data_IF_034394787651
#
_entry.id   IF_034394787651
#
_cell.length_a   1.000
_cell.length_b   1.000
_cell.length_c   1.000
_cell.angle_alpha   90.00
_cell.angle_beta   90.00
_cell.angle_gamma   90.00
#
_symmetry.space_group_name_H-M   'P 1'
#
loop_
_entity.id
_entity.type
_entity.pdbx_description
1 polymer ?
#
# COMPACT_ATOMS: atom_id res chain seq x y z
N UNK A 1 -3.53 0.15 22.10
CA UNK A 1 -3.39 -1.59 21.85
C UNK A 1 -4.35 -1.27 21.09
N UNK A 2 -4.37 -2.63 20.18
CA UNK A 2 -5.20 -3.54 19.22
C UNK A 2 -5.98 -4.46 20.26
N UNK A 3 -7.18 -4.36 19.80
CA UNK A 3 -8.35 -5.01 20.56
C UNK A 3 -8.35 -6.60 20.61
N UNK A 4 -8.60 -6.95 21.91
CA UNK A 4 -8.88 -8.66 21.41
C UNK A 4 -9.32 -9.21 20.06
N UNK A 5 -10.55 -8.63 19.50
CA UNK A 5 -11.11 -9.17 18.56
C UNK A 5 -10.34 -9.69 17.33
N UNK A 6 -9.08 -8.67 17.21
CA UNK A 6 -8.41 -8.29 15.99
C UNK A 6 -6.93 -9.83 15.92
N UNK A 7 -7.53 -10.36 17.19
CA UNK A 7 -5.61 -11.36 17.35
C UNK A 7 -6.06 -12.51 16.07
N UNK A 8 -7.37 -12.95 15.72
CA UNK A 8 -8.05 -14.01 14.88
C UNK A 8 -7.17 -13.34 13.39
N UNK A 9 -6.91 -12.59 13.38
CA UNK A 9 -6.83 -11.62 11.95
C UNK A 9 -5.32 -11.07 11.46
N UNK A 10 -4.30 -11.27 13.02
CA UNK A 10 -3.29 -11.14 13.20
C UNK A 10 -2.05 -11.73 12.19
N UNK A 11 -1.27 -11.00 11.37
CA UNK A 11 -0.58 -11.54 10.40
C UNK A 11 0.93 -11.74 11.61
N UNK A 12 1.61 -12.97 11.08
CA UNK A 12 2.87 -13.02 12.21
C UNK A 12 3.80 -13.44 10.69
N UNK A 13 5.46 -12.62 10.88
CA UNK A 13 5.97 -12.86 9.83
C UNK A 13 7.60 -13.02 10.70
N UNK A 14 8.48 -13.88 10.80
CA UNK A 14 8.34 -15.14 10.16
C UNK A 14 7.42 -16.47 10.56
N UNK A 15 7.11 -17.24 9.57
CA UNK A 15 5.76 -18.39 10.31
C UNK A 15 6.85 -19.60 10.68
N UNK A 16 7.96 -19.45 9.90
CA UNK A 16 8.95 -20.85 10.07
C UNK A 16 10.69 -20.10 9.73
N UNK A 17 11.33 -20.77 10.54
CA UNK A 17 12.76 -20.62 10.90
C UNK A 17 13.51 -20.53 9.50
N UNK A 18 14.13 -18.81 9.20
CA UNK A 18 14.93 -19.10 8.03
C UNK A 18 15.96 -19.39 8.22
N UNK A 19 15.95 -20.16 8.88
CA UNK A 19 17.52 -21.35 8.92
C UNK A 19 17.27 -22.60 8.38
N UNK A 20 16.19 -22.94 7.98
CA UNK A 20 15.99 -24.25 7.67
C UNK A 20 15.31 -23.72 5.81
N UNK A 21 15.26 -22.74 5.92
CA UNK A 21 14.70 -22.47 4.20
C UNK A 21 16.60 -22.50 3.17
N UNK A 22 16.75 -22.81 2.84
CA UNK A 22 18.24 -23.13 1.74
C UNK A 22 18.12 -21.85 1.39
N UNK A 23 17.15 -21.30 0.63
CA UNK A 23 17.19 -19.65 -0.16
C UNK A 23 17.96 -19.03 1.09
N UNK A 24 18.02 -18.98 2.38
CA UNK A 24 17.96 -18.01 3.07
C UNK A 24 19.82 -18.06 3.61
N UNK A 25 20.84 -17.28 2.94
CA UNK A 25 21.97 -17.34 3.60
C UNK A 25 22.39 -16.45 4.75
N UNK A 26 22.76 -17.17 5.70
CA UNK A 26 23.27 -16.17 6.78
C UNK A 26 24.34 -15.82 6.85
N UNK A 27 25.03 -14.49 7.32
CA UNK A 27 25.70 -13.71 6.86
C UNK A 27 26.65 -12.97 8.23
N UNK A 28 27.20 -13.58 8.57
CA UNK A 28 27.71 -13.66 10.11
C UNK A 28 27.72 -11.91 10.62
N UNK A 29 29.48 -11.53 9.64
CA UNK A 29 29.89 -10.32 10.48
C UNK A 29 28.68 -8.93 10.23
N UNK A 30 27.10 -9.16 9.39
CA UNK A 30 26.33 -8.41 9.81
C UNK A 30 25.14 -8.71 9.97
N UNK A 31 25.40 -10.00 10.82
CA UNK A 31 24.36 -10.43 11.45
C UNK A 31 22.84 -10.55 11.25
N UNK A 32 23.03 -10.93 9.59
CA UNK A 32 21.66 -10.64 9.05
C UNK A 32 21.45 -11.87 7.85
N UNK A 33 20.08 -12.03 7.63
CA UNK A 33 20.12 -13.04 6.38
C UNK A 33 19.81 -12.60 4.99
N UNK A 34 20.05 -13.12 4.11
CA UNK A 34 20.11 -12.69 2.77
C UNK A 34 19.80 -14.06 1.78
N UNK A 35 18.34 -13.60 0.85
CA UNK A 35 18.21 -13.97 -0.08
C UNK A 35 18.26 -13.28 -1.34
N UNK A 36 18.47 -14.19 -2.68
CA UNK A 36 18.61 -13.94 -4.17
C UNK A 36 17.68 -14.04 -4.96
N UNK A 37 16.60 -12.94 -5.44
CA UNK A 37 15.95 -13.35 -6.15
C UNK A 37 16.60 -12.75 -8.01
N UNK A 38 15.32 -13.36 -8.73
CA UNK A 38 13.96 -14.66 -8.26
C UNK A 38 14.36 -15.65 -8.17
N UNK A 39 13.22 -16.24 -7.17
CA UNK A 39 13.37 -17.67 -7.00
C UNK A 39 13.28 -18.53 -8.23
N UNK A 40 13.82 -19.90 -7.76
CA UNK A 40 13.66 -21.11 -9.00
C UNK A 40 11.95 -21.15 -8.68
N UNK A 41 11.53 -21.36 -9.92
CA UNK A 41 9.97 -21.96 -10.48
C UNK A 41 9.94 -23.15 -9.49
N UNK A 42 10.43 -24.12 -9.25
CA UNK A 42 10.54 -24.92 -8.50
C UNK A 42 10.17 -24.90 -7.13
N UNK A 43 10.46 -24.31 -6.49
CA UNK A 43 10.49 -23.39 -5.35
C UNK A 43 9.14 -22.79 -4.78
N UNK A 44 9.18 -21.76 -6.05
CA UNK A 44 8.22 -20.94 -5.96
C UNK A 44 6.76 -21.67 -5.94
N UNK A 45 6.49 -22.86 -6.78
CA UNK A 45 5.57 -23.76 -7.24
C UNK A 45 5.15 -24.33 -6.16
N UNK A 46 5.91 -25.18 -4.83
CA UNK A 46 6.11 -25.46 -3.48
C UNK A 46 5.46 -24.62 -2.88
N UNK A 47 6.26 -23.34 -2.68
CA UNK A 47 5.59 -22.22 -1.49
C UNK A 47 5.75 -20.53 -1.99
N UNK A 48 4.40 -20.39 -3.04
CA UNK A 48 4.05 -18.78 -3.37
C UNK A 48 3.90 -18.00 -2.45
N UNK A 49 4.08 -18.41 -1.14
CA UNK A 49 4.13 -17.50 0.05
C UNK A 49 4.97 -15.93 -0.29
N UNK A 50 4.45 -14.82 -0.04
CA UNK A 50 5.86 -13.59 0.12
C UNK A 50 6.95 -14.18 0.40
N UNK A 51 8.00 -14.34 0.00
CA UNK A 51 9.81 -14.37 0.69
C UNK A 51 9.75 -13.90 2.05
N UNK A 52 9.31 -12.52 2.04
CA UNK A 52 9.49 -11.90 3.37
C UNK A 52 8.23 -10.69 3.62
N UNK A 53 8.13 -10.53 4.83
CA UNK A 53 7.12 -9.38 5.20
C UNK A 53 7.01 -8.44 4.67
N UNK A 54 5.91 -7.65 4.01
CA UNK A 54 5.46 -6.33 3.27
C UNK A 54 4.04 -6.00 4.14
N UNK A 55 3.82 -5.01 4.54
CA UNK A 55 2.50 -4.42 5.07
C UNK A 55 1.58 -4.22 4.04
N UNK A 56 0.57 -5.06 3.65
CA UNK A 56 -0.24 -4.67 2.77
C UNK A 56 -1.63 -4.69 3.32
N UNK A 57 -2.45 -3.79 2.97
CA UNK A 57 -4.07 -4.15 3.71
C UNK A 57 -4.53 -4.80 2.35
N UNK A 58 -5.72 -5.08 3.32
CA UNK A 58 -6.67 -6.05 2.56
C UNK A 58 -7.97 -5.80 2.65
N UNK A 59 -8.41 -5.70 1.29
CA UNK A 59 -9.61 -5.60 0.90
C UNK A 59 -10.86 -6.49 -0.36
N UNK A 60 -11.69 -6.48 -0.24
CA UNK A 60 -12.47 -7.24 -1.27
C UNK A 60 -13.10 -6.32 -2.51
N UNK A 61 -13.26 -6.71 -3.11
CA UNK A 61 -13.11 -6.32 -4.57
C UNK A 61 -14.39 -6.68 -5.10
N UNK A 62 -15.76 -6.27 -5.88
CA UNK A 62 -16.70 -7.41 -6.93
C UNK A 62 -16.76 -6.03 -7.84
N UNK A 63 -17.17 -7.19 -8.64
CA UNK A 63 -17.24 -6.75 -10.31
C UNK A 63 -18.47 -6.73 -10.76
N UNK A 64 -19.34 -6.57 -11.88
CA UNK A 64 -20.71 -7.44 -12.46
C UNK A 64 -20.34 -6.72 -14.20
N UNK A 65 -20.96 -8.11 -14.58
CA UNK A 65 -21.38 -7.93 -16.41
C UNK A 65 -22.27 -8.77 -16.69
N UNK A 66 -23.30 -7.82 -16.97
CA UNK A 66 -24.68 -8.92 -17.90
C UNK A 66 -25.01 -10.34 -16.76
N UNK A 67 -25.37 -9.95 -15.63
CA UNK A 67 -25.80 -10.47 -14.74
C UNK A 67 -24.51 -11.58 -13.96
N UNK A 68 -23.52 -11.52 -14.66
CA UNK A 68 -22.91 -12.43 -14.25
C UNK A 68 -21.79 -11.28 -12.81
N UNK A 69 -21.39 -11.94 -11.91
CA UNK A 69 -20.98 -11.25 -10.35
C UNK A 69 -19.41 -12.00 -10.30
N UNK A 70 -18.49 -11.47 -9.34
CA UNK A 70 -17.66 -12.16 -9.61
C UNK A 70 -17.06 -11.33 -8.00
N UNK A 71 -16.48 -11.73 -6.87
CA UNK A 71 -15.82 -11.20 -5.85
C UNK A 71 -14.30 -11.99 -6.01
N UNK A 72 -13.06 -10.94 -5.05
CA UNK A 72 -12.04 -11.27 -5.11
C UNK A 72 -11.55 -10.75 -3.89
N UNK A 73 -10.63 -11.34 -2.99
CA UNK A 73 -9.91 -10.80 -1.84
C UNK A 73 -8.49 -10.15 -3.01
N UNK A 74 -8.39 -8.96 -2.48
CA UNK A 74 -7.07 -8.22 -2.99
C UNK A 74 -6.40 -7.91 -1.89
N UNK A 75 -4.67 -8.13 -1.72
CA UNK A 75 -3.81 -7.98 -0.95
C UNK A 75 -2.85 -6.63 -1.55
N UNK A 76 -2.70 -5.64 -0.77
CA UNK A 76 -1.86 -4.42 -1.57
C UNK A 76 -2.64 -3.65 -2.32
N UNK A 77 -3.89 -3.03 -2.67
CA UNK A 77 -4.88 -2.36 -2.78
C UNK A 77 -3.94 -0.61 -2.41
N UNK A 78 -3.94 0.11 -3.41
CA UNK A 78 -3.00 1.28 -3.24
C UNK A 78 -3.61 1.98 -3.80
N UNK A 79 -3.58 3.11 -3.50
CA UNK A 79 -3.59 4.84 -4.15
C UNK A 79 -2.78 5.04 -4.49
N UNK A 80 -2.47 5.22 -5.79
CA UNK A 80 -0.75 5.12 -6.42
C UNK A 80 -1.05 6.76 -7.51
N UNK A 81 -2.12 7.25 -7.54
CA UNK A 81 -2.19 8.79 -7.65
C UNK A 81 -2.96 9.47 -6.63
N UNK A 82 -3.08 10.91 -7.17
CA UNK A 82 -4.21 12.07 -6.83
C UNK A 82 -4.91 12.70 -7.00
N UNK A 83 -4.06 12.95 -8.60
CA UNK A 83 -4.94 13.70 -9.41
C UNK A 83 -4.54 13.38 -10.79
N UNK A 84 -5.77 12.21 -11.80
CA UNK A 84 -7.06 11.96 -10.87
C UNK A 84 -6.61 11.02 -10.03
N UNK A 85 -7.58 10.50 -9.10
CA UNK A 85 -7.82 9.99 -8.16
C UNK A 85 -7.47 8.41 -8.24
N UNK A 86 -6.50 7.72 -7.98
CA UNK A 86 -6.62 6.36 -8.71
C UNK A 86 -5.58 5.63 -7.58
N UNK A 87 -6.71 4.62 -8.00
CA UNK A 87 -6.43 3.27 -7.32
C UNK A 87 -5.68 2.17 -7.56
N UNK A 88 -4.50 1.58 -7.58
CA UNK A 88 -4.34 0.50 -8.49
C UNK A 88 -4.09 -1.22 -7.58
N UNK A 89 -5.52 -1.67 -8.32
CA UNK A 89 -5.46 -3.74 -7.29
C UNK A 89 -4.20 -4.45 -8.58
N UNK A 90 -3.61 -5.48 -7.98
CA UNK A 90 -2.56 -6.46 -9.07
C UNK A 90 -3.90 -7.63 -9.00
N UNK A 91 -4.07 -8.16 -10.11
CA UNK A 91 -4.72 -9.59 -10.08
C UNK A 91 -3.54 -10.78 -10.83
N UNK A 92 -3.46 -11.80 -10.27
CA UNK A 92 -2.17 -12.80 -11.11
C UNK A 92 -2.86 -13.38 -12.16
N UNK A 93 -2.28 -12.91 -13.54
CA UNK A 93 -2.89 -14.29 -14.43
C UNK A 93 -1.85 -15.19 -14.93
N UNK A 94 -1.13 -15.34 -14.29
CA UNK A 94 -0.24 -16.52 -14.33
C UNK A 94 -0.34 -17.98 -13.18
N UNK A 95 -0.53 -19.42 -13.55
CA UNK A 95 -0.40 -20.60 -12.61
C UNK A 95 0.72 -20.37 -11.76
N UNK A 96 0.93 -19.72 -10.91
CA UNK A 96 2.25 -20.03 -10.32
C UNK A 96 2.19 -21.16 -8.86
N UNK A 97 1.38 -21.39 -8.37
CA UNK A 97 0.72 -22.87 -7.88
C UNK A 97 -0.33 -22.68 -7.17
N UNK A 98 -1.11 -23.68 -6.10
CA UNK A 98 -2.82 -23.87 -5.89
C UNK A 98 -2.86 -22.66 -5.31
N UNK A 99 -2.18 -21.70 -4.49
CA UNK A 99 -2.16 -20.46 -3.66
C UNK A 99 -2.52 -19.72 -4.95
N UNK A 100 -1.87 -19.09 -5.63
CA UNK A 100 -1.32 -18.08 -6.45
C UNK A 100 -2.12 -18.35 -8.30
N UNK A 101 -3.15 -19.08 -8.14
CA UNK A 101 -3.47 -18.90 -9.90
C UNK A 101 -4.56 -17.47 -10.51
N UNK A 102 -4.40 -18.35 -11.67
CA UNK A 102 -4.83 -17.31 -12.61
C UNK A 102 -6.26 -16.44 -11.92
N UNK A 103 -6.58 -15.44 -12.05
CA UNK A 103 -8.13 -14.98 -11.93
C UNK A 103 -8.95 -14.27 -12.90
N UNK A 104 -8.97 -15.70 -13.68
CA UNK A 104 -9.04 -15.15 -15.00
C UNK A 104 -10.58 -15.20 -15.19
N UNK A 105 -11.78 -15.26 -14.26
CA UNK A 105 -13.12 -15.27 -14.67
C UNK A 105 -13.23 -13.68 -13.94
N UNK A 106 -12.26 -13.29 -12.82
CA UNK A 106 -12.71 -11.79 -12.26
C UNK A 106 -12.44 -11.05 -13.44
N UNK A 107 -10.89 -11.31 -13.83
CA UNK A 107 -10.21 -9.89 -14.45
C UNK A 107 -10.87 -10.56 -15.95
N UNK A 108 -12.13 -11.28 -16.60
CA UNK A 108 -12.88 -11.12 -17.18
C UNK A 108 -13.85 -10.08 -17.36
N UNK A 109 -14.72 -10.29 -16.00
CA UNK A 109 -15.86 -9.70 -15.44
C UNK A 109 -15.26 -8.54 -15.86
N UNK A 110 -14.37 -7.54 -14.85
CA UNK A 110 -13.96 -7.03 -14.92
C UNK A 110 -13.44 -5.86 -16.18
N UNK A 111 -12.89 -6.40 -17.68
CA UNK A 111 -12.36 -5.74 -18.28
C UNK A 111 -13.99 -5.44 -19.03
N UNK A 112 -15.08 -6.67 -19.23
CA UNK A 112 -16.05 -6.07 -19.64
C UNK A 112 -17.19 -5.05 -18.90
N UNK A 113 -17.13 -5.17 -17.49
CA UNK A 113 -18.30 -4.46 -16.83
C UNK A 113 -17.12 -2.70 -16.82
N UNK A 114 -16.12 -2.66 -17.02
CA UNK A 114 -15.32 -1.08 -16.56
C UNK A 114 -15.03 -0.86 -15.14
N UNK A 115 -15.91 -1.56 -14.31
CA UNK A 115 -16.74 -0.93 -12.92
C UNK A 115 -16.37 -2.15 -11.77
N UNK A 116 -16.16 -1.20 -10.66
CA UNK A 116 -15.30 -2.20 -9.65
C UNK A 116 -16.30 -1.59 -8.20
N UNK A 117 -16.46 -2.45 -7.45
CA UNK A 117 -16.75 -1.84 -5.87
C UNK A 117 -15.41 -2.44 -5.19
N UNK A 118 -14.93 -1.47 -4.56
CA UNK A 118 -13.82 -1.69 -3.49
C UNK A 118 -14.23 -1.76 -1.85
N UNK A 119 -14.13 -2.68 -1.44
CA UNK A 119 -14.92 -2.60 -0.23
C UNK A 119 -14.09 -3.28 1.58
N UNK A 120 -14.63 -2.52 2.31
CA UNK A 120 -14.27 -2.79 3.57
C UNK A 120 -15.44 -3.22 4.74
N UNK A 121 -15.58 -4.84 4.88
CA UNK A 121 -16.08 -5.20 6.16
C UNK A 121 -15.46 -4.97 7.57
N UNK A 122 -16.70 -5.08 8.38
CA UNK A 122 -15.91 -5.04 9.98
C UNK A 122 -15.34 -6.18 10.36
N UNK A 123 -14.25 -5.86 11.00
CA UNK A 123 -13.67 -7.54 11.78
C UNK A 123 -14.76 -8.60 12.39
N UNK A 124 -14.99 -9.64 12.11
CA UNK A 124 -15.92 -10.78 12.34
C UNK A 124 -16.82 -11.44 11.30
N UNK A 125 -17.78 -11.38 12.36
CA UNK A 125 -18.44 -12.51 11.23
C UNK A 125 -18.68 -12.46 9.82
N UNK A 126 -19.00 -11.31 9.39
CA UNK A 126 -19.56 -10.39 8.00
C UNK A 126 -17.90 -11.01 7.13
N UNK A 127 -16.57 -10.74 7.87
CA UNK A 127 -15.25 -10.42 7.12
C UNK A 127 -15.29 -12.13 7.03
N UNK A 128 -15.39 -13.01 7.82
CA UNK A 128 -15.02 -14.55 8.32
C UNK A 128 -15.71 -14.98 7.14
N UNK A 129 -16.93 -14.80 6.79
CA UNK A 129 -18.10 -15.56 5.85
C UNK A 129 -17.17 -14.97 4.32
N UNK A 130 -16.87 -14.15 3.95
CA UNK A 130 -16.66 -13.42 2.64
C UNK A 130 -15.22 -14.33 2.33
N UNK A 131 -14.17 -14.38 3.60
CA UNK A 131 -13.11 -14.87 3.36
C UNK A 131 -13.42 -16.47 3.00
N UNK A 132 -14.00 -16.81 3.99
CA UNK A 132 -14.22 -18.09 3.61
C UNK A 132 -14.88 -18.99 2.39
N UNK A 133 -15.90 -17.84 1.88
CA UNK A 133 -16.71 -17.94 0.57
C UNK A 133 -15.55 -18.28 -0.23
N UNK A 134 -14.63 -17.23 -0.17
CA UNK A 134 -13.01 -17.27 -1.11
C UNK A 134 -12.37 -18.31 -0.98
N UNK A 135 -11.79 -18.33 -0.08
CA UNK A 135 -10.64 -19.58 0.11
C UNK A 135 -11.24 -21.11 -0.17
N UNK A 136 -12.63 -21.11 -0.29
CA UNK A 136 -13.58 -22.84 -0.45
C UNK A 136 -14.35 -22.96 -1.51
N UNK A 137 -13.96 -21.63 -2.56
CA UNK A 137 -14.71 -21.34 -3.88
C UNK A 137 -13.82 -21.54 -4.38
N UNK A 138 -13.27 -22.66 -5.43
CA UNK A 138 -12.53 -22.98 -6.94
C UNK A 138 -12.49 -21.74 -8.30
N UNK A 139 -11.63 -21.63 -8.79
CA UNK A 139 -11.08 -20.02 -9.61
C UNK A 139 -12.68 -20.14 -10.63
N UNK A 140 -12.84 -21.54 -11.34
CA UNK A 140 -13.67 -21.09 -12.24
C UNK A 140 -15.35 -21.41 -12.09
N UNK A 141 -15.39 -21.12 -10.49
CA UNK A 141 -16.48 -21.00 -9.72
C UNK A 141 -16.84 -19.83 -8.96
N UNK A 142 -16.18 -18.60 -9.30
CA UNK A 142 -15.38 -16.80 -8.61
C UNK A 142 -17.30 -16.78 -8.65
N UNK A 143 -18.60 -16.34 -9.30
CA UNK A 143 -19.35 -16.07 -9.60
C UNK A 143 -20.45 -16.77 -8.20
N UNK A 144 -19.49 -18.05 -7.33
CA UNK A 144 -20.72 -18.63 -6.89
C UNK A 144 -20.53 -17.99 -5.21
N UNK A 145 -19.01 -16.90 -5.22
CA UNK A 145 -18.61 -16.98 -3.71
C UNK A 145 -19.46 -15.33 -3.19
N UNK A 146 -20.57 -14.77 -3.79
CA UNK A 146 -20.96 -13.57 -3.33
C UNK A 146 -22.29 -14.68 -2.48
N UNK A 147 -22.92 -15.46 -3.19
CA UNK A 147 -23.75 -16.40 -2.73
C UNK A 147 -23.60 -17.19 -1.75
N UNK A 148 -22.53 -17.73 -1.75
CA UNK A 148 -21.65 -18.80 -0.56
C UNK A 148 -21.59 -17.50 0.57
N UNK A 149 -21.09 -16.72 0.37
CA UNK A 149 -20.78 -15.90 1.51
C UNK A 149 -21.99 -15.85 2.42
N UNK A 150 -23.45 -15.58 1.81
CA UNK A 150 -24.35 -15.77 2.14
C UNK A 150 -25.03 -14.54 2.95
N UNK A 151 -24.34 -13.16 2.95
CA UNK A 151 -24.31 -11.67 3.11
C UNK A 151 -25.24 -11.81 2.35
N UNK A 152 -26.13 -10.36 2.46
CA UNK A 152 -26.77 -9.54 1.51
C UNK A 152 -25.95 -8.40 0.53
N UNK A 153 -26.25 -8.35 -0.68
CA UNK A 153 -25.61 -7.48 -1.09
C UNK A 153 -27.05 -6.34 -2.02
N UNK A 154 -26.56 -5.32 -2.66
CA UNK A 154 -27.21 -4.11 -3.02
C UNK A 154 -26.31 -3.61 -4.54
N UNK A 155 -26.89 -3.14 -5.36
CA UNK A 155 -26.11 -2.36 -6.50
C UNK A 155 -25.38 -1.46 -5.83
N UNK A 156 -24.06 -1.31 -6.42
CA UNK A 156 -23.35 0.24 -6.78
C UNK A 156 -24.35 1.45 -7.25
N UNK A 157 -23.90 2.44 -6.65
CA UNK A 157 -24.78 3.65 -6.81
C UNK A 157 -24.25 4.33 -8.68
N UNK A 158 -22.67 3.85 -8.94
CA UNK A 158 -22.35 4.12 -10.11
C UNK A 158 -21.66 3.59 -11.38
N UNK A 159 -22.40 1.64 -10.75
CA UNK A 159 -21.83 0.79 -11.34
C UNK A 159 -22.31 -0.31 -10.64
N UNK A 160 -22.76 -1.13 -11.52
CA UNK A 160 -23.46 -2.84 -11.65
C UNK A 160 -22.77 -3.57 -10.35
N UNK A 161 -21.45 -3.29 -10.02
CA UNK A 161 -20.85 -4.00 -8.65
C UNK A 161 -21.46 -4.44 -7.49
N UNK A 162 -22.04 -5.11 -7.20
CA UNK A 162 -22.47 -5.71 -5.44
C UNK A 162 -21.62 -5.07 -4.48
N UNK A 163 -22.42 -4.22 -3.80
CA UNK A 163 -21.87 -4.01 -2.26
C UNK A 163 -22.35 -4.79 -2.08
N UNK A 164 -21.72 -5.13 -0.57
CA UNK A 164 -22.32 -5.82 0.53
C UNK A 164 -22.80 -4.66 1.68
N UNK A 165 -23.63 -5.39 2.24
CA UNK A 165 -24.75 -4.37 3.16
C UNK A 165 -24.16 -4.16 4.57
N UNK A 166 -23.35 -5.22 4.86
CA UNK A 166 -21.83 -5.11 5.68
C UNK A 166 -21.19 -4.07 5.53
N UNK A 167 -20.73 -3.42 4.69
CA UNK A 167 -19.45 -2.52 4.23
C UNK A 167 -19.55 -1.11 4.92
N UNK A 168 -19.07 -0.73 5.90
CA UNK A 168 -18.83 0.64 6.52
C UNK A 168 -17.99 1.16 5.46
N UNK A 169 -17.00 1.04 4.14
CA UNK A 169 -16.63 1.82 3.34
C UNK A 169 -16.50 1.26 1.96
N UNK A 170 -16.92 2.50 1.13
CA UNK A 170 -17.03 1.73 -0.41
C UNK A 170 -16.27 2.66 -1.36
N UNK A 171 -15.56 2.26 -2.07
CA UNK A 171 -14.81 2.68 -2.92
C UNK A 171 -15.35 2.46 -4.53
N UNK A 172 -16.15 3.38 -4.73
CA UNK A 172 -16.53 2.72 -6.34
C UNK A 172 -15.87 3.86 -7.53
N UNK A 173 -15.32 2.58 -8.41
CA UNK A 173 -14.77 3.20 -9.73
C UNK A 173 -14.53 2.43 -10.26
N UNK A 174 -13.93 3.05 -11.39
CA UNK A 174 -14.23 2.47 -13.01
C UNK A 174 -12.36 2.71 -13.78
N UNK A 175 -12.08 1.73 -14.45
CA UNK A 175 -11.14 1.71 -15.45
C UNK A 175 -10.39 2.75 -15.88
N UNK A 176 -9.41 3.50 -15.37
CA UNK A 176 -8.87 4.72 -15.94
C UNK A 176 -8.91 5.02 -16.89
N UNK A 177 -9.31 6.26 -17.52
CA UNK A 177 -9.22 6.16 -19.32
C UNK A 177 -8.00 6.99 -19.87
N UNK A 178 -7.22 6.45 -20.87
CA UNK A 178 -6.50 7.35 -21.78
C UNK A 178 -6.65 9.12 -21.27
N UNK A 179 -5.56 9.43 -21.71
CA UNK A 179 -5.70 11.46 -20.64
C UNK A 179 -4.23 12.22 -20.78
N UNK A 180 -4.39 12.65 -20.03
CA UNK A 180 -3.18 13.75 -20.41
C UNK A 180 -2.75 14.20 -18.74
N UNK A 181 -1.36 14.63 -18.15
CA UNK A 181 -1.11 15.12 -17.02
C UNK A 181 -0.96 16.74 -17.40
N UNK A 182 -0.45 17.19 -16.03
CA UNK A 182 -0.09 19.10 -16.12
C UNK A 182 0.52 19.15 -17.40
N UNK A 183 1.77 18.23 -17.76
CA UNK A 183 2.53 18.79 -18.54
C UNK A 183 1.92 18.17 -19.85
N UNK A 184 0.72 18.16 -20.25
CA UNK A 184 0.28 17.99 -21.48
C UNK A 184 0.89 16.49 -22.29
N UNK A 185 1.60 15.49 -21.14
CA UNK A 185 2.36 13.76 -21.51
C UNK A 185 1.27 13.02 -20.93
N UNK A 186 1.11 12.27 -22.29
CA UNK A 186 -0.17 10.77 -22.31
C UNK A 186 0.12 10.35 -20.95
N UNK A 187 -0.89 9.86 -20.20
CA UNK A 187 -1.22 9.03 -18.99
C UNK A 187 -2.29 8.10 -19.77
N UNK A 188 -2.30 6.61 -18.59
CA UNK A 188 -3.51 5.44 -18.88
C UNK A 188 -3.68 5.17 -20.20
N UNK A 189 -2.42 4.98 -21.24
CA UNK A 189 -2.77 4.40 -22.43
C UNK A 189 -3.32 3.81 -22.39
N UNK A 190 -3.33 2.64 -21.61
CA UNK A 190 -4.47 1.66 -21.26
C UNK A 190 -4.50 1.62 -19.70
N UNK A 191 -5.61 0.99 -19.07
CA UNK A 191 -6.42 1.32 -17.65
C UNK A 191 -5.64 0.07 -17.00
N UNK A 192 -4.45 -0.53 -17.86
CA UNK A 192 -3.89 -1.52 -16.68
C UNK A 192 -2.40 -1.70 -17.45
N UNK A 193 -1.45 -2.51 -16.67
CA UNK A 193 0.07 -2.58 -17.31
C UNK A 193 0.33 -4.23 -16.91
N UNK A 194 0.75 -5.13 -17.67
CA UNK A 194 1.15 -6.38 -17.39
C UNK A 194 2.82 -6.38 -16.36
N UNK A 195 2.88 -6.82 -15.24
CA UNK A 195 4.03 -6.81 -14.66
C UNK A 195 4.21 -8.25 -13.85
N UNK A 196 5.25 -9.03 -14.67
CA UNK A 196 5.49 -10.36 -14.26
C UNK A 196 4.40 -11.71 -14.49
N UNK A 197 3.96 -12.01 -13.42
CA UNK A 197 2.49 -12.91 -13.43
C UNK A 197 1.33 -12.00 -12.69
N UNK A 198 1.59 -11.16 -12.96
CA UNK A 198 0.05 -9.97 -12.58
C UNK A 198 -0.02 -9.03 -13.28
N UNK A 199 -1.62 -8.98 -13.42
CA UNK A 199 -1.70 -7.64 -14.39
C UNK A 199 -2.22 -6.26 -13.18
N UNK A 200 -2.28 -5.13 -13.57
CA UNK A 200 -2.09 -4.27 -12.14
C UNK A 200 -3.47 -3.08 -13.16
N UNK A 201 -4.21 -3.12 -12.58
CA UNK A 201 -5.46 -2.40 -13.21
C UNK A 201 -5.65 -1.17 -12.65
N UNK A 202 -5.93 0.38 -13.02
CA UNK A 202 -5.59 1.50 -12.83
C UNK A 202 -7.50 1.86 -12.31
N UNK A 203 -7.78 2.84 -11.50
CA UNK A 203 -9.08 2.85 -11.46
C UNK A 203 -9.42 4.36 -10.70
N UNK A 204 -9.81 4.92 -11.63
CA UNK A 204 -10.22 6.22 -11.24
C UNK A 204 -11.81 6.38 -10.34
N UNK A 205 -11.34 6.30 -8.58
CA UNK A 205 -12.26 6.22 -8.09
C UNK A 205 -13.41 7.28 -8.11
N UNK A 206 -14.69 7.27 -8.37
CA UNK A 206 -15.66 8.80 -8.95
C UNK A 206 -16.89 8.25 -7.51
N UNK A 207 -16.46 7.73 -6.64
CA UNK A 207 -17.38 7.53 -5.94
C UNK A 207 -16.91 6.92 -4.28
N UNK A 208 -17.22 7.57 -2.94
CA UNK A 208 -17.14 6.92 -1.96
C UNK A 208 -17.95 6.79 -0.89
N UNK A 209 -18.71 5.79 -0.35
CA UNK A 209 -19.59 5.40 0.42
C UNK A 209 -19.10 5.39 1.88
N UNK A 210 -19.33 5.43 3.05
CA UNK A 210 -18.99 5.61 4.20
C UNK A 210 -20.40 5.67 4.92
N UNK A 211 -20.37 4.59 6.39
CA UNK A 211 -21.18 4.00 7.10
C UNK A 211 -21.96 5.49 8.01
N UNK A 212 -23.01 5.88 7.96
CA UNK A 212 -23.35 6.88 8.39
C UNK A 212 -23.25 7.40 9.95
N UNK A 213 -23.31 6.52 10.82
CA UNK A 213 -22.53 6.40 11.90
C UNK A 213 -21.06 7.01 11.93
N UNK A 214 -20.29 6.78 11.26
CA UNK A 214 -18.66 7.14 11.21
C UNK A 214 -19.10 8.04 11.18
N UNK A 215 -19.41 8.53 9.30
CA UNK A 215 -19.29 10.00 8.88
C UNK A 215 -20.02 10.84 10.31
N UNK A 216 -20.74 10.49 11.01
CA UNK A 216 -21.38 11.68 12.73
C UNK A 216 -20.14 11.37 13.35
N UNK A 217 -19.33 10.56 13.29
CA UNK A 217 -18.32 10.44 14.55
C UNK A 217 -18.78 9.56 15.58
N UNK A 218 -20.08 9.11 15.35
CA UNK A 218 -20.66 7.60 16.29
C UNK A 218 -19.55 6.54 16.18
N UNK A 219 -19.44 6.75 15.42
CA UNK A 219 -18.32 5.58 15.48
C UNK A 219 -16.69 5.99 14.71
N UNK A 220 -15.74 4.88 14.51
CA UNK A 220 -14.54 5.15 14.35
C UNK A 220 -13.48 4.17 13.71
N UNK A 221 -13.34 4.38 12.68
CA UNK A 221 -12.30 3.27 12.03
C UNK A 221 -10.91 3.91 12.81
N UNK A 222 -10.21 2.53 12.76
CA UNK A 222 -8.72 2.60 13.71
C UNK A 222 -7.89 1.61 12.87
N UNK A 223 -6.80 2.27 12.45
CA UNK A 223 -5.55 1.46 11.65
C UNK A 223 -3.87 1.55 12.72
N UNK A 224 -3.36 0.45 12.37
CA UNK A 224 -2.31 0.43 12.66
C UNK A 224 -1.59 0.48 11.45
N UNK A 225 -1.39 1.20 10.78
CA UNK A 225 -0.22 0.93 9.08
C UNK A 225 1.30 0.66 9.76
N UNK A 226 1.93 0.25 10.66
CA UNK A 226 3.07 -0.22 10.71
C UNK A 226 2.75 -1.55 11.52
N UNK A 227 3.79 -2.27 11.32
CA UNK A 227 4.41 -3.97 12.43
C UNK A 227 4.74 -3.36 13.64
N UNK A 228 3.86 -4.11 14.36
CA UNK A 228 5.31 -3.80 15.53
C UNK A 228 5.74 -5.29 15.44
N UNK A 229 7.25 -4.89 16.54
CA UNK A 229 8.63 -6.29 16.10
C UNK A 229 9.14 -5.37 16.92
N UNK A 230 10.16 -5.92 18.23
CA UNK A 230 11.31 -5.62 18.76
C UNK A 230 12.47 -5.60 19.15
N UNK A 231 13.53 -5.16 18.17
CA UNK A 231 14.72 -5.69 18.26
C UNK A 231 15.58 -6.09 19.25
N UNK A 232 16.16 -7.32 19.38
CA UNK A 232 16.72 -8.37 20.80
C UNK A 232 18.16 -8.01 20.65
N UNK A 233 18.60 -7.23 19.51
CA UNK A 233 20.01 -6.15 19.54
C UNK A 233 19.93 -4.70 19.49
N UNK A 234 19.98 -3.77 20.40
CA UNK A 234 20.36 -2.26 19.48
C UNK A 234 21.34 -1.99 18.36
N UNK A 235 21.16 -1.86 17.14
CA UNK A 235 21.56 -1.76 16.18
C UNK A 235 22.53 -0.52 16.84
N UNK A 236 23.90 -0.95 16.35
CA UNK A 236 25.22 -0.01 16.44
C UNK A 236 24.66 1.46 16.34
N UNK A 237 24.79 2.13 17.85
CA UNK A 237 24.81 3.11 18.03
C UNK A 237 23.34 4.17 17.52
N UNK A 238 22.32 4.36 18.51
CA UNK A 238 21.57 5.80 18.25
C UNK A 238 22.66 7.06 18.30
N UNK A 239 22.35 7.19 16.93
CA UNK A 239 23.18 8.90 16.43
C UNK A 239 22.22 10.00 17.31
N UNK A 240 22.62 9.88 18.06
CA UNK A 240 22.38 11.72 19.05
C UNK A 240 21.67 12.11 17.89
N UNK A 241 20.20 12.38 17.85
CA UNK A 241 19.83 13.51 17.05
C UNK A 241 21.23 15.16 16.95
N UNK A 242 21.36 15.18 15.93
CA UNK A 242 22.26 16.31 15.72
C UNK A 242 20.79 17.77 15.84
N UNK A 243 20.86 18.80 16.67
CA UNK A 243 19.84 20.25 16.57
C UNK A 243 19.32 19.75 14.97
N UNK A 244 17.97 19.62 14.97
CA UNK A 244 17.13 19.59 13.45
C UNK A 244 16.70 20.90 13.15
N UNK A 245 18.25 21.13 12.28
CA UNK A 245 17.75 22.94 11.74
C UNK A 245 16.38 23.21 11.33
N UNK A 246 16.15 24.54 11.50
CA UNK A 246 15.16 25.40 11.20
C UNK A 246 14.83 25.73 9.87
N UNK A 247 14.35 24.93 9.10
CA UNK A 247 14.21 24.55 7.52
C UNK A 247 13.10 26.21 7.42
N UNK A 248 12.65 26.43 7.96
CA UNK A 248 11.50 27.23 7.85
C UNK A 248 10.02 26.85 7.29
N UNK A 249 9.81 25.70 7.31
CA UNK A 249 8.94 25.20 6.43
C UNK A 249 7.25 25.79 7.43
N UNK A 250 6.94 26.33 5.95
CA UNK A 250 5.73 26.64 7.03
C UNK A 250 4.59 25.65 7.18
N UNK A 251 4.56 24.34 6.46
CA UNK A 251 3.58 23.49 7.22
C UNK A 251 4.30 21.82 6.84
N UNK A 252 4.09 21.63 8.13
CA UNK A 252 4.94 20.30 8.74
C UNK A 252 3.33 18.73 8.42
N UNK A 253 3.71 18.08 7.93
CA UNK A 253 3.03 16.87 7.74
C UNK A 253 3.83 16.11 8.95
N UNK A 254 2.46 15.93 9.86
CA UNK A 254 2.20 14.79 11.05
C UNK A 254 2.36 13.43 10.04
N UNK A 255 2.68 12.58 10.99
CA UNK A 255 2.29 10.72 10.53
C UNK A 255 2.27 10.26 12.33
N UNK A 256 1.19 9.54 12.41
CA UNK A 256 1.28 8.65 13.31
C UNK A 256 0.92 7.14 12.64
N UNK A 257 1.62 6.32 13.35
CA UNK A 257 1.37 4.68 12.92
C UNK A 257 -0.05 4.27 13.44
N UNK A 258 -1.19 5.06 14.41
CA UNK A 258 -2.17 4.68 14.93
C UNK A 258 -3.31 5.67 14.02
N UNK A 259 -3.51 5.51 13.23
CA UNK A 259 -4.49 6.44 12.28
C UNK A 259 -6.29 6.20 12.99
N UNK A 260 -6.82 7.14 13.16
CA UNK A 260 -8.70 7.21 13.56
C UNK A 260 -8.82 7.83 12.30
N UNK A 261 -10.66 7.52 12.30
CA UNK A 261 -11.32 8.44 11.31
C UNK A 261 -12.65 7.85 11.63
N UNK A 262 -13.56 9.17 11.72
CA UNK A 262 -12.74 10.64 11.93
C UNK A 262 -12.61 10.88 13.13
N UNK A 263 -11.31 11.87 13.19
CA UNK A 263 -10.60 12.50 14.31
C UNK A 263 -10.38 14.06 14.23
N UNK A 264 -9.99 15.02 15.30
CA UNK A 264 -10.29 16.21 15.02
C UNK A 264 -8.74 16.44 14.02
N UNK A 265 -8.08 15.86 13.79
CA UNK A 265 -6.79 16.27 13.03
C UNK A 265 -7.50 15.96 11.26
N UNK A 266 -8.58 15.35 11.03
CA UNK A 266 -9.16 14.26 9.58
C UNK A 266 -10.21 15.06 9.47
N UNK A 267 -9.95 15.69 7.60
CA UNK A 267 -11.35 16.46 7.66
C UNK A 267 -12.43 15.35 8.07
N UNK A 268 -13.89 16.00 8.27
CA UNK A 268 -14.90 15.28 7.93
C UNK A 268 -15.24 14.84 6.82
N UNK A 269 -16.13 13.31 6.87
CA UNK A 269 -16.67 12.80 6.01
C UNK A 269 -17.31 13.89 5.50
N UNK A 270 -17.62 15.09 4.24
CA UNK A 270 -18.69 15.85 3.49
C UNK A 270 -19.27 15.29 2.51
N UNK A 271 -20.39 14.58 3.47
CA UNK A 271 -21.56 14.01 2.31
C UNK A 271 -22.14 14.32 1.47
N UNK A 272 -22.56 14.44 0.05
CA UNK A 272 -23.48 14.98 -0.88
C UNK A 272 -24.45 14.66 -0.43
N UNK A 273 -24.65 13.44 -0.42
CA UNK A 273 -26.21 12.63 -0.10
C UNK A 273 -26.20 11.78 1.11
N UNK A 274 -27.52 11.04 1.26
CA UNK A 274 -27.61 9.57 2.40
C UNK A 274 -28.35 8.68 1.41
N UNK A 275 -27.63 7.54 1.61
CA UNK A 275 -28.83 6.23 1.01
C UNK A 275 -28.11 5.29 1.83
N UNK A 276 -29.17 4.04 1.79
CA UNK A 276 -28.90 2.81 2.19
C UNK A 276 -27.82 3.00 3.27
N UNK A 277 -28.21 3.40 4.18
CA UNK A 277 -27.06 3.69 5.83
C UNK A 277 -26.34 4.26 5.25
N UNK A 278 -25.08 4.70 4.35
CA UNK A 278 -24.26 5.21 4.07
C UNK A 278 -24.35 6.89 3.68
N UNK A 279 -22.88 7.88 4.18
CA UNK A 279 -22.90 8.56 3.63
C UNK A 279 -22.08 8.96 2.59
N UNK A 280 -22.74 9.69 0.96
CA UNK A 280 -22.12 9.46 0.01
C UNK A 280 -21.34 10.70 -0.35
N UNK A 281 -20.35 10.23 -0.82
CA UNK A 281 -19.42 11.65 -2.03
C UNK A 281 -19.27 10.94 -2.84
N UNK A 282 -19.57 12.06 -4.14
CA UNK A 282 -19.49 12.12 -5.46
C UNK A 282 -18.19 12.59 -5.85
N UNK A 283 -17.16 12.11 -6.59
CA UNK A 283 -15.94 12.77 -6.97
C UNK A 283 -15.85 13.42 -8.44
N UNK A 284 -16.34 14.38 -8.63
CA UNK A 284 -16.09 14.41 -10.51
C UNK A 284 -14.99 14.36 -10.73
N UNK A 285 -14.97 13.87 -12.45
CA UNK A 285 -13.68 14.31 -13.14
C UNK A 285 -12.79 15.24 -12.57
N UNK A 286 -11.42 15.37 -12.93
CA UNK A 286 -11.13 16.82 -12.89
C UNK A 286 -11.26 17.33 -13.77
N UNK A 287 -11.76 18.90 -13.90
CA UNK A 287 -11.73 19.42 -14.81
C UNK A 287 -10.57 19.80 -15.68
N UNK A 288 -10.86 20.09 -17.03
CA UNK A 288 -9.61 20.08 -18.15
C UNK A 288 -8.75 20.88 -17.91
N UNK A 289 -9.25 21.98 -17.49
CA UNK A 289 -8.20 23.76 -16.78
C UNK A 289 -7.62 23.52 -15.75
N UNK A 290 -7.28 22.13 -15.04
CA UNK A 290 -7.23 22.44 -13.75
C UNK A 290 -5.15 23.38 -13.66
N UNK A 291 -5.14 24.67 -13.30
CA UNK A 291 -3.59 25.38 -13.36
C UNK A 291 -4.04 24.98 -11.86
N UNK A 292 -4.72 24.85 -11.21
CA UNK A 292 -4.67 25.23 -9.20
C UNK A 292 -5.35 24.16 -8.63
N UNK A 293 -4.95 23.42 -7.90
CA UNK A 293 -5.46 22.20 -6.67
C UNK A 293 -5.55 22.47 -5.54
N UNK A 294 -6.27 23.03 -5.08
CA UNK A 294 -7.05 23.54 -3.77
C UNK A 294 -6.64 22.67 -2.83
N UNK A 295 -5.90 23.15 -1.41
CA UNK A 295 -5.29 21.93 -0.80
C UNK A 295 -6.12 21.10 0.50
N UNK A 296 -7.16 21.73 0.61
CA UNK A 296 -8.30 20.67 1.08
C UNK A 296 -9.08 20.03 0.11
N UNK A 297 -9.42 20.24 -1.27
CA UNK A 297 -9.66 19.37 -2.41
C UNK A 297 -9.07 18.37 -2.21
N UNK A 298 -7.17 18.76 -1.69
CA UNK A 298 -6.60 17.59 -2.06
C UNK A 298 -6.15 16.81 -0.82
N UNK A 299 -7.21 16.99 0.51
CA UNK A 299 -7.21 15.75 1.12
C UNK A 299 -8.50 14.44 0.58
N UNK A 300 -7.66 13.26 1.47
CA UNK A 300 -8.75 12.00 1.44
C UNK A 300 -9.98 12.95 1.73
N UNK A 301 -11.33 12.56 1.44
CA UNK A 301 -12.60 12.91 2.24
C UNK A 301 -13.13 11.73 2.86
N UNK A 302 -12.18 10.63 2.97
CA UNK A 302 -12.45 9.36 3.92
C UNK A 302 -11.52 8.34 3.53
N UNK A 303 -10.92 7.99 5.05
CA UNK A 303 -10.07 7.02 5.20
C UNK A 303 -9.41 6.29 4.53
N UNK A 304 -8.61 5.82 3.89
CA UNK A 304 -7.93 4.71 3.03
C UNK A 304 -6.75 3.96 3.68
N UNK A 305 -6.43 2.55 4.29
CA UNK A 305 -5.28 1.79 4.84
C UNK A 305 -4.47 1.75 3.49
N UNK A 306 -3.54 2.53 3.64
CA UNK A 306 -2.22 2.45 3.12
C UNK A 306 -0.87 1.80 3.53
N UNK A 307 0.17 1.53 3.12
CA UNK A 307 1.17 0.75 3.29
C UNK A 307 2.68 1.84 3.03
N UNK A 308 3.50 1.57 3.73
CA UNK A 308 4.26 2.18 3.93
C UNK A 308 6.22 1.77 3.79
N UNK A 309 6.47 2.25 2.80
CA UNK A 309 8.18 1.54 2.70
C UNK A 309 8.99 2.94 2.97
N UNK A 310 10.36 2.62 3.40
CA UNK A 310 11.13 3.53 3.47
C UNK A 310 12.03 3.81 2.20
N UNK A 311 11.94 4.30 1.50
CA UNK A 311 12.71 4.67 -0.10
C UNK A 311 13.79 4.85 -0.07
N UNK A 312 14.77 4.22 0.32
CA UNK A 312 16.36 5.02 -0.06
C UNK A 312 17.08 5.06 -1.01
N UNK A 313 17.84 5.86 -1.45
CA UNK A 313 18.85 5.71 -3.07
C UNK A 313 19.94 6.22 -2.92
N UNK A 314 21.09 6.15 -3.34
CA UNK A 314 22.16 6.82 -3.02
C UNK A 314 22.15 7.80 -4.81
N UNK A 315 22.58 9.34 -4.85
CA UNK A 315 22.86 10.18 -5.46
C UNK A 315 24.24 9.63 -6.55
N UNK A 316 23.87 10.25 -7.78
CA UNK A 316 26.08 9.89 -8.32
C UNK A 316 27.01 10.32 -7.83
N UNK A 317 26.82 11.27 -6.86
CA UNK A 317 28.09 11.54 -5.80
C UNK A 317 27.82 11.23 -4.38
N UNK A 318 27.10 9.71 -4.55
CA UNK A 318 27.14 8.87 -3.06
C UNK A 318 26.33 9.18 -1.47
N UNK A 319 25.57 10.66 -2.24
CA UNK A 319 24.85 10.85 -0.77
C UNK A 319 24.01 10.53 -1.03
N UNK A 320 23.82 9.68 0.52
CA UNK A 320 22.27 8.69 0.98
C UNK A 320 21.22 10.05 0.97
N UNK A 321 19.73 9.56 0.34
CA UNK A 321 18.92 9.79 0.17
C UNK A 321 17.91 8.64 1.21
N UNK A 322 17.04 9.06 1.99
CA UNK A 322 15.72 8.46 2.76
C UNK A 322 14.22 9.42 2.11
N UNK A 323 13.53 8.44 1.64
CA UNK A 323 11.98 9.04 1.57
C UNK A 323 10.81 7.79 1.77
N UNK A 324 10.42 8.16 3.29
CA UNK A 324 8.85 7.41 3.87
C UNK A 324 7.64 7.37 2.48
N UNK A 325 7.55 6.60 1.63
CA UNK A 325 6.05 6.62 1.04
C UNK A 325 5.17 6.01 1.20
N UNK A 326 4.27 6.35 1.32
CA UNK A 326 3.05 6.03 1.78
C UNK A 326 2.03 5.35 0.60
N UNK A 327 2.30 5.60 -0.38
CA UNK A 327 1.94 4.80 -1.89
C UNK A 327 3.18 3.88 -2.34
N UNK A 328 3.73 3.04 -1.39
CA UNK A 328 4.39 1.80 -1.70
C UNK A 328 3.64 0.59 -1.35
N UNK A 329 3.55 -0.73 -2.56
CA UNK A 329 2.60 -1.20 -2.58
C UNK A 329 3.52 -2.98 -3.45
N UNK A 330 3.14 -4.15 -3.50
CA UNK A 330 3.49 -5.15 -4.54
C UNK A 330 2.69 -5.25 -5.08
N UNK A 331 3.24 -5.39 -6.41
CA UNK A 331 1.72 -5.39 -7.53
C UNK A 331 2.20 -7.27 -8.24
N UNK A 332 3.41 -7.81 -7.79
CA UNK A 332 3.88 -8.83 -8.41
C UNK A 332 4.36 -9.91 -7.75
N UNK A 333 3.93 -11.52 -7.75
CA UNK A 333 4.30 -12.15 -7.34
C UNK A 333 6.17 -12.81 -7.84
N UNK A 334 6.11 -13.06 -8.91
CA UNK A 334 6.66 -13.46 -10.03
C UNK A 334 7.08 -12.56 -11.19
N UNK A 335 8.07 -11.90 -11.45
CA UNK A 335 9.40 -11.76 -10.24
C UNK A 335 8.21 -11.12 -9.32
N UNK A 336 9.23 -10.60 -7.94
CA UNK A 336 8.60 -10.21 -6.83
C UNK A 336 9.08 -8.83 -7.12
N UNK A 337 8.02 -7.88 -7.06
CA UNK A 337 7.93 -6.79 -7.54
C UNK A 337 6.98 -5.59 -6.41
N UNK A 338 7.83 -4.75 -6.23
CA UNK A 338 7.83 -3.71 -5.19
C UNK A 338 7.59 -2.41 -6.26
N UNK A 339 6.79 -1.03 -5.84
CA UNK A 339 6.58 -0.05 -6.06
C UNK A 339 6.48 1.36 -5.52
N UNK A 340 7.10 2.07 -5.48
CA UNK A 340 6.74 3.15 -5.01
C UNK A 340 6.24 4.13 -5.79
N UNK A 341 5.05 5.37 -5.33
CA UNK A 341 4.53 6.23 -6.17
C UNK A 341 4.99 7.64 -5.94
N UNK A 342 5.86 8.25 -6.83
CA UNK A 342 7.07 9.49 -6.39
C UNK A 342 6.48 10.54 -7.17
N UNK A 343 5.47 11.64 -6.36
CA UNK A 343 5.67 12.86 -7.13
C UNK A 343 6.16 13.68 -7.73
N UNK A 344 6.02 14.45 -9.08
CA UNK A 344 6.54 14.98 -9.68
C UNK A 344 6.13 16.21 -10.05
N UNK A 345 4.45 16.28 -9.54
CA UNK A 345 3.65 17.56 -9.47
C UNK A 345 4.17 18.82 -8.81
N UNK A 346 4.23 20.11 -9.19
CA UNK A 346 4.25 21.26 -8.46
C UNK A 346 3.36 21.89 -8.42
N UNK A 347 2.10 20.90 -7.32
CA UNK A 347 1.16 21.75 -7.66
C UNK A 347 0.90 22.67 -5.67
N UNK A 348 1.20 22.12 -4.99
CA UNK A 348 1.39 22.41 -3.83
C UNK A 348 2.25 22.02 -2.95
N UNK A 349 2.15 22.27 -1.10
CA UNK A 349 3.27 21.88 -0.21
C UNK A 349 3.11 20.51 -0.33
N UNK A 350 1.87 19.69 -0.40
CA UNK A 350 1.88 18.38 -0.10
C UNK A 350 2.07 17.66 -1.64
N UNK A 351 1.58 18.01 -2.70
CA UNK A 351 2.19 17.84 -3.89
C UNK A 351 3.38 18.41 -4.38
N UNK A 352 4.76 17.99 -3.91
CA UNK A 352 5.74 18.66 -4.36
C UNK A 352 6.69 17.21 -5.14
N UNK A 353 7.25 18.11 -6.40
CA UNK A 353 8.42 17.20 -7.04
C UNK A 353 9.19 16.78 -5.73
N UNK A 354 9.46 15.22 -6.21
CA UNK A 354 10.59 14.95 -4.45
C UNK A 354 12.25 14.22 -5.91
N UNK A 355 12.68 14.98 -4.87
CA UNK A 355 14.85 14.78 -5.28
C UNK A 355 14.69 13.12 -5.67
N UNK A 356 13.97 12.16 -4.96
CA UNK A 356 13.64 10.79 -5.17
C UNK A 356 13.62 10.48 -6.68
N UNK A 357 12.77 11.07 -7.42
CA UNK A 357 12.20 10.55 -8.22
C UNK A 357 13.25 11.17 -9.41
N UNK A 358 14.31 12.03 -9.37
CA UNK A 358 15.17 12.15 -10.24
C UNK A 358 16.57 11.27 -9.87
N UNK A 359 16.66 11.05 -8.59
CA UNK A 359 17.71 9.78 -8.46
C UNK A 359 17.56 8.45 -8.84
N UNK A 360 16.37 7.76 -8.41
CA UNK A 360 16.12 6.61 -9.39
C UNK A 360 15.87 6.65 -10.20
N UNK A 361 15.83 7.41 -11.68
CA UNK A 361 16.08 7.59 -13.06
C UNK A 361 17.10 7.56 -13.11
N UNK A 362 18.48 7.87 -12.33
CA UNK A 362 19.68 8.16 -12.67
C UNK A 362 20.39 6.94 -12.07
N UNK A 363 20.28 6.40 -10.83
CA UNK A 363 20.38 5.55 -10.78
C UNK A 363 20.36 4.07 -10.90
N UNK A 364 18.76 4.04 -11.43
CA UNK A 364 17.75 3.04 -11.99
C UNK A 364 18.32 1.78 -10.94
N UNK A 365 17.98 2.26 -9.46
CA UNK A 365 17.78 1.36 -8.26
C UNK A 365 17.58 2.07 -7.11
N UNK A 366 17.02 1.43 -6.03
CA UNK A 366 16.67 1.87 -5.00
C UNK A 366 16.74 0.41 -3.56
N UNK A 367 16.28 0.94 -2.58
CA UNK A 367 16.33 -0.22 -1.32
C UNK A 367 14.58 0.21 -0.67
N UNK A 368 13.90 -0.31 -0.57
CA UNK A 368 12.43 -0.54 0.76
C UNK A 368 12.86 -1.02 1.94
N UNK A 369 13.18 -0.51 2.40
CA UNK A 369 13.40 -0.73 3.65
C UNK A 369 11.82 -0.91 4.45
N UNK A 370 11.26 -1.33 5.66
CA UNK A 370 9.95 -1.55 6.08
C UNK A 370 9.80 -0.80 7.42
N UNK A 371 9.68 -0.38 7.96
CA UNK A 371 9.08 0.49 8.90
C UNK A 371 8.24 -0.11 9.81
N UNK A 372 8.77 0.15 11.14
CA UNK A 372 8.07 -0.27 12.45
C UNK A 372 8.00 0.03 13.44
N UNK A 373 6.85 -0.17 14.05
CA UNK A 373 6.42 0.99 15.48
C UNK A 373 7.19 1.05 17.02
N UNK A 374 8.33 2.41 16.42
CA UNK A 374 9.33 2.82 17.48
C UNK A 374 9.79 4.10 16.83
N UNK A 375 9.56 4.69 17.94
CA UNK A 375 9.75 6.47 18.32
C UNK A 375 11.23 6.74 17.29
N UNK A 376 12.32 6.44 17.08
CA UNK A 376 13.15 6.57 16.36
C UNK A 376 12.72 6.55 14.93
N UNK A 377 12.18 5.74 14.71
CA UNK A 377 11.51 5.28 13.28
C UNK A 377 10.76 5.98 12.62
N UNK A 378 9.79 6.28 13.82
CA UNK A 378 8.51 7.35 13.47
C UNK A 378 9.18 8.77 13.29
N UNK A 379 9.90 9.02 14.17
CA UNK A 379 10.94 10.83 13.98
C UNK A 379 11.26 10.37 13.01
N UNK A 380 11.70 9.58 11.95
CA UNK A 380 12.53 9.39 10.95
C UNK A 380 11.59 9.34 9.33
N UNK A 381 10.45 9.06 9.97
CA UNK A 381 9.79 9.34 8.95
C UNK A 381 8.99 10.48 8.88
N UNK A 382 8.54 11.29 9.86
CA UNK A 382 8.31 12.79 10.35
C UNK A 382 9.03 13.47 9.34
N UNK A 383 10.62 13.39 9.69
CA UNK A 383 11.42 14.46 9.22
C UNK A 383 11.57 14.16 7.79
N UNK A 384 12.05 12.95 7.41
CA UNK A 384 12.27 12.45 6.11
C UNK A 384 11.06 12.57 5.17
N UNK A 385 9.89 12.88 5.80
CA UNK A 385 8.45 12.75 4.84
C UNK A 385 7.94 14.40 4.70
N UNK A 386 8.72 15.34 5.05
CA UNK A 386 8.78 16.94 5.10
C UNK A 386 10.19 17.74 4.50
N UNK A 387 11.56 16.69 4.39
CA UNK A 387 12.01 17.44 3.69
C UNK A 387 12.82 16.60 2.66
N UNK A 388 13.10 17.23 1.53
CA UNK A 388 13.90 16.88 0.42
C UNK A 388 15.27 17.29 0.79
N UNK A 389 15.91 16.41 0.03
CA UNK A 389 17.54 16.38 -0.16
C UNK A 389 17.72 17.50 -0.41
N UNK A 390 17.07 18.39 -1.44
CA UNK A 390 17.55 19.55 -2.02
C UNK A 390 17.44 20.78 -1.16
N UNK A 391 16.34 20.45 0.37
CA UNK A 391 16.55 21.41 1.29
C UNK A 391 17.29 21.00 2.51
N UNK A 392 17.62 19.66 2.67
CA UNK A 392 19.03 19.69 3.34
C UNK A 392 19.84 18.35 2.86
N UNK A 393 20.96 18.62 2.36
CA UNK A 393 21.78 17.36 1.97
C UNK A 393 22.75 16.69 3.24
N UNK A 394 22.27 16.73 4.43
CA UNK A 394 22.54 15.83 5.99
C UNK A 394 21.17 15.39 6.14
N UNK A 395 20.12 15.30 4.99
CA UNK A 395 18.38 14.69 5.59
C UNK A 395 18.90 13.39 6.70
N UNK A 396 19.60 12.46 6.15
CA UNK A 396 19.44 10.68 6.35
C UNK A 396 20.02 10.82 7.61
N UNK A 397 21.30 11.53 7.86
CA UNK A 397 21.67 12.24 9.05
C UNK A 397 21.14 12.58 10.31
N UNK A 398 20.50 13.33 9.88
CA UNK A 398 19.73 14.61 11.01
C UNK A 398 18.50 13.62 10.64
N UNK A 399 17.51 13.23 10.50
CA UNK A 399 16.59 11.71 10.35
C UNK A 399 17.04 10.95 11.41
N UNK A 400 18.06 10.54 11.84
CA UNK A 400 18.68 9.99 13.07
C UNK A 400 18.46 8.24 12.76
N UNK A 401 18.35 7.84 11.87
CA UNK A 401 18.73 6.43 11.13
C UNK A 401 20.29 5.79 10.86
N UNK A 402 20.64 4.94 11.57
CA UNK A 402 21.90 4.17 11.29
C UNK A 402 22.12 3.83 9.60
N UNK A 403 23.10 4.26 8.69
CA UNK A 403 23.24 3.69 7.48
C UNK A 403 24.07 2.96 7.42
N UNK A 404 23.91 1.28 6.73
CA UNK A 404 25.19 0.30 6.49
C UNK A 404 25.16 1.35 4.57
N UNK A 405 26.67 0.96 4.65
CA UNK A 405 26.56 0.91 2.91
C UNK A 405 26.15 -0.16 2.02
N UNK A 406 26.16 -0.10 0.57
CA UNK A 406 25.47 -0.76 -0.09
C UNK A 406 25.67 -0.82 -1.41
N UNK A 407 26.02 -1.17 -2.65
CA UNK A 407 26.28 -1.41 -3.88
C UNK A 407 24.75 -0.85 -4.71
N UNK A 408 23.57 -1.31 -4.09
CA UNK A 408 22.05 -0.78 -4.11
C UNK A 408 21.17 0.80 -3.61
N UNK A 409 21.46 0.70 -2.49
CA UNK A 409 21.38 1.81 -2.05
C UNK A 409 21.39 1.46 -0.46
N UNK A 410 21.47 2.92 0.40
CA UNK A 410 21.72 2.84 1.67
C UNK A 410 20.99 1.96 2.68
N UNK A 411 21.02 1.18 3.23
CA UNK A 411 20.56 0.35 4.37
C UNK A 411 20.00 0.84 6.02
N UNK A 412 19.11 1.08 6.50
CA UNK A 412 18.93 1.58 7.45
C UNK A 412 18.60 0.68 8.49
N UNK A 413 20.27 0.45 8.92
CA UNK A 413 20.30 -1.20 9.73
C UNK A 413 19.18 -1.53 11.46
N UNK A 414 18.51 -0.17 10.97
CA UNK A 414 17.47 -0.27 12.54
C UNK A 414 16.16 -1.22 11.85
N UNK A 415 15.76 -1.52 10.71
CA UNK A 415 14.88 -1.97 9.99
C UNK A 415 15.08 -3.28 9.95
N UNK A 416 14.30 -3.54 10.19
CA UNK A 416 13.60 -5.27 10.24
C UNK A 416 14.32 -5.87 8.74
N UNK A 417 13.86 -5.19 7.42
CA UNK A 417 13.79 -6.00 6.20
C UNK A 417 13.85 -4.84 5.22
N UNK A 418 14.63 -5.98 4.59
CA UNK A 418 15.04 -4.33 2.98
C UNK A 418 14.67 -4.88 2.01
N UNK A 419 14.01 -4.32 1.14
CA UNK A 419 14.36 -5.16 -0.24
C UNK A 419 15.13 -4.04 -1.33
N UNK A 420 16.04 -4.50 -1.85
CA UNK A 420 16.88 -4.21 -2.81
C UNK A 420 16.68 -4.29 -4.16
N UNK A 421 15.98 -3.32 -4.86
CA UNK A 421 15.00 -2.99 -6.08
C UNK A 421 16.14 -2.40 -7.14
N UNK A 422 15.45 -3.59 -8.45
CA UNK A 422 15.90 -2.88 -9.75
C UNK A 422 15.38 -2.03 -10.66
N UNK A 423 15.41 -0.74 -11.14
CA UNK A 423 14.06 -0.28 -11.60
C UNK A 423 13.83 -0.46 -12.67
N UNK A 424 12.97 -1.13 -13.36
CA UNK A 424 12.90 -1.67 -14.53
C UNK A 424 11.69 -1.47 -15.77
N UNK A 425 10.94 -0.75 -14.88
CA UNK A 425 9.75 0.37 -15.60
C UNK A 425 9.73 1.36 -14.75
N UNK A 426 8.86 2.28 -15.56
CA UNK A 426 8.38 3.97 -15.01
C UNK A 426 7.16 4.56 -15.48
N UNK A 427 5.55 4.24 -14.54
CA UNK A 427 4.39 4.86 -15.55
C UNK A 427 4.64 5.80 -14.55
N UNK A 428 3.39 6.51 -15.69
CA UNK A 428 2.83 8.03 -15.44
C UNK A 428 1.60 8.15 -15.42
N UNK A 429 1.05 8.45 -13.73
CA UNK A 429 -0.12 8.50 -13.46
C UNK A 429 -1.10 9.63 -13.41
N UNK A 430 0.02 10.89 -13.70
CA UNK A 430 -0.85 12.00 -13.79
C UNK A 430 -0.46 13.51 -12.85
N UNK A 431 0.25 13.02 -11.53
CA UNK A 431 1.31 13.59 -10.69
C UNK A 431 2.50 13.05 -9.60
N UNK A 432 1.85 11.54 -9.82
CA UNK A 432 2.90 10.57 -9.56
C UNK A 432 3.92 9.90 -10.62
N UNK A 433 4.62 9.51 -10.60
CA UNK A 433 5.56 8.38 -11.13
C UNK A 433 5.41 7.13 -10.23
N UNK A 434 4.98 5.91 -11.24
CA UNK A 434 4.87 4.63 -10.52
C UNK A 434 5.91 3.71 -10.99
N UNK A 435 7.45 3.80 -9.67
CA UNK A 435 8.43 2.87 -10.52
C UNK A 435 8.03 1.14 -10.45
N UNK A 436 8.45 0.41 -11.49
CA UNK A 436 8.72 -0.66 -11.25
C UNK A 436 9.77 -1.22 -10.64
N UNK A 437 10.16 -1.65 -9.45
CA UNK A 437 10.96 -2.13 -8.79
C UNK A 437 11.17 -3.36 -8.39
N UNK A 438 11.94 -4.43 -9.54
CA UNK A 438 11.88 -5.73 -9.46
C UNK A 438 12.92 -5.99 -8.16
N UNK A 439 12.69 -6.97 -7.31
CA UNK A 439 13.12 -7.32 -6.43
C UNK A 439 14.25 -8.69 -6.73
N UNK A 440 15.52 -7.83 -6.30
CA UNK A 440 16.91 -8.80 -6.69
C UNK A 440 17.48 -9.68 -5.47
N UNK A 441 17.00 -8.60 -4.38
CA UNK A 441 17.65 -9.22 -2.74
C UNK A 441 16.45 -8.64 -1.64
N UNK A 442 16.60 -9.65 -1.03
CA UNK A 442 15.86 -9.46 0.64
C UNK A 442 17.10 -9.83 1.49
N UNK A 443 16.93 -8.45 2.95
CA UNK A 443 17.73 -8.70 3.62
C UNK A 443 16.90 -8.33 5.20
N UNK A 444 17.02 -9.71 5.80
CA UNK A 444 16.29 -9.64 7.09
C UNK A 444 16.87 -9.89 8.15
N UNK A 445 16.89 -8.97 9.16
CA UNK A 445 17.76 -8.79 10.31
C UNK A 445 17.50 -10.16 11.04
N UNK A 446 19.10 -10.79 11.82
CA UNK A 446 18.80 -12.20 12.16
C UNK A 446 18.15 -11.87 13.40
N UNK A 447 17.73 -11.20 14.07
CA UNK A 447 17.04 -10.68 15.52
C UNK A 447 15.42 -11.28 14.85
N UNK A 448 14.87 -11.26 13.59
CA UNK A 448 13.62 -11.45 13.39
C UNK A 448 13.35 -12.78 12.90
N UNK A 449 12.77 -13.64 13.72
CA UNK A 449 12.71 -14.97 14.11
C UNK A 449 11.27 -15.34 14.38
N UNK A 450 10.77 -16.84 14.47
CA UNK A 450 9.45 -17.23 14.70
C UNK A 450 9.14 -17.36 16.36
N UNK A 451 10.06 -16.76 17.22
CA UNK A 451 9.72 -15.90 18.33
C UNK A 451 10.13 -14.48 18.61
N UNK A 452 10.23 -13.94 17.64
CA UNK A 452 10.35 -12.18 17.61
C UNK A 452 10.13 -12.37 16.24
N UNK A 453 8.67 -12.10 16.10
CA UNK A 453 8.26 -11.86 14.31
C UNK A 453 7.53 -10.54 14.52
N UNK A 454 7.57 -10.09 13.42
CA UNK A 454 6.90 -9.08 13.08
C UNK A 454 5.35 -9.51 13.36
N UNK A 455 4.29 -8.41 13.85
CA UNK A 455 3.20 -8.58 13.99
C UNK A 455 2.32 -7.69 13.30
N UNK A 456 1.17 -7.92 12.69
CA UNK A 456 0.65 -6.92 11.76
C UNK A 456 -0.95 -7.13 11.50
N UNK A 457 -2.00 -6.23 11.82
CA UNK A 457 -3.00 -6.44 10.75
C UNK A 457 -3.68 -5.94 9.88
N UNK A 458 -3.93 -6.87 8.84
CA UNK A 458 -4.16 -6.14 7.43
C UNK A 458 -4.94 -5.63 7.08
N UNK A 459 -6.59 -5.62 8.31
CA UNK A 459 -7.55 -5.04 8.42
C UNK A 459 -7.80 -3.66 9.34
N UNK A 460 -8.26 -2.58 9.04
CA UNK A 460 -8.98 -1.27 9.81
C UNK A 460 -10.27 -1.87 10.76
N UNK A 461 -9.88 -1.83 11.62
CA UNK A 461 -11.00 -1.94 13.07
C UNK A 461 -12.11 -0.76 12.95
N UNK A 462 -13.80 -1.13 13.25
CA UNK A 462 -14.00 0.14 13.33
C UNK A 462 -14.86 -0.42 15.26
N UNK A 463 -14.50 1.00 15.57
CA UNK A 463 -15.31 0.80 17.11
C UNK A 463 -16.08 1.95 17.14
N UNK A 464 -17.23 1.09 18.29
CA UNK A 464 -17.89 1.97 18.68
C UNK A 464 -17.30 3.26 19.74
N UNK A 465 -17.71 4.95 19.16
CA UNK A 465 -17.06 5.96 20.67
C UNK A 465 -17.80 6.34 21.59
N UNK A 466 -19.06 5.13 21.94
CA UNK A 466 -19.92 5.19 23.29
C UNK A 466 -19.39 4.22 24.17
N UNK A 467 -18.14 3.64 23.90
CA UNK A 467 -17.68 2.57 24.99
C UNK A 467 -16.26 2.59 25.25
#
# INVERSE_FOLDING_TARGET
MLSKALHPHKYFWPQSDLRENSQWKFIKNKNIYEMTLPEDTEILAKDSRWPAFFPAPMCFVTTAFEGNQALEKVVGASIVNRFPYVLALSFCKKELSDRHYCRQQFTETLERSQGISVQYLPIGNSLNRVMNAISSTLENKTFKRLEKSGLTTREGITNASPVFEDAYMVYEGRLAKPGKDFDGKPIFEKPWLDAGSHRVYFFEINLIQLRQDIAKGQSQICWQSLPTWKPSTTSQGSIKSSPKPDLGVRYQKGYTPHYKFPSLGTIAFEADTTENGMAIKHLPPLPEDQVEVDNDRARWPCFFPSSVGMITSWTRERTPNLMPCGSTTIISRNPFIITPCVSYAAINERYSPRKTLGILRESGKFSCGIPYIDETVIDAIRYAGNISLSGDPKKVANAGLPIEDSEWAPICSSLPIHFDCKVVDEIRLGTHIMFIGEVLKIRVRADVTVQNCLEWVPWPEVRNNRV
#
